data_IF_928788580192
#
_entry.id   IF_928788580192
#
_cell.length_a   1.000
_cell.length_b   1.000
_cell.length_c   1.000
_cell.angle_alpha   90.00
_cell.angle_beta   90.00
_cell.angle_gamma   90.00
#
_symmetry.space_group_name_H-M   'P 1'
#
loop_
_entity.id
_entity.type
_entity.pdbx_description
1 polymer ?
#
# COMPACT_ATOMS: atom_id res chain seq x y z
N UNK A 1 -60.81 -11.75 12.71
CA UNK A 1 -59.42 -11.73 13.87
C UNK A 1 -58.23 -11.58 12.63
N UNK A 2 -57.42 -10.32 13.42
CA UNK A 2 -56.64 -10.40 12.24
C UNK A 2 -54.86 -10.65 13.07
N UNK A 3 -53.95 -11.47 12.13
CA UNK A 3 -52.57 -11.49 12.86
C UNK A 3 -51.82 -10.20 12.24
N UNK A 4 -51.16 -9.86 12.73
CA UNK A 4 -49.97 -8.88 12.47
C UNK A 4 -48.47 -9.47 12.73
N UNK A 5 -48.30 -9.75 10.98
CA UNK A 5 -47.22 -10.50 10.70
C UNK A 5 -45.77 -9.08 10.92
N UNK A 6 -44.57 -9.09 11.60
CA UNK A 6 -44.18 -7.97 11.49
C UNK A 6 -42.96 -8.32 10.80
N UNK A 7 -42.56 -6.97 9.70
CA UNK A 7 -41.83 -6.86 8.24
C UNK A 7 -40.70 -6.49 9.73
N UNK A 8 -39.83 -7.54 10.11
CA UNK A 8 -38.84 -6.84 10.68
C UNK A 8 -37.52 -6.11 9.41
N UNK A 9 -37.32 -4.92 9.69
CA UNK A 9 -36.15 -4.05 8.85
C UNK A 9 -34.93 -4.33 9.35
N UNK A 10 -34.56 -5.78 8.96
CA UNK A 10 -33.23 -5.96 8.72
C UNK A 10 -32.24 -4.69 8.36
N UNK A 11 -32.02 -3.68 9.41
CA UNK A 11 -30.81 -2.86 8.97
C UNK A 11 -29.53 -4.08 8.65
N UNK A 12 -29.14 -3.37 7.47
CA UNK A 12 -28.03 -4.24 7.43
C UNK A 12 -26.89 -2.91 8.08
N UNK A 13 -26.41 -4.08 8.93
CA UNK A 13 -25.47 -3.62 9.93
C UNK A 13 -24.48 -3.39 8.68
N UNK A 14 -23.48 -2.11 8.37
CA UNK A 14 -22.62 -1.49 7.97
C UNK A 14 -20.98 -2.39 8.20
N UNK A 15 -21.23 -3.83 7.62
CA UNK A 15 -20.47 -4.73 7.84
C UNK A 15 -18.92 -4.11 7.45
N UNK A 16 -17.86 -3.64 8.16
CA UNK A 16 -17.03 -2.36 8.22
C UNK A 16 -15.92 -3.17 7.37
N UNK A 17 -15.77 -2.95 6.13
CA UNK A 17 -14.75 -3.70 5.26
C UNK A 17 -13.49 -3.04 5.43
N UNK A 18 -13.04 -4.00 6.20
CA UNK A 18 -11.61 -3.57 6.80
C UNK A 18 -10.73 -2.90 5.76
N UNK A 19 -9.79 -1.83 6.62
CA UNK A 19 -8.89 -0.87 5.57
C UNK A 19 -7.76 -1.90 4.81
N UNK A 20 -8.25 -1.08 3.83
CA UNK A 20 -7.23 -1.56 2.70
C UNK A 20 -6.12 -0.71 2.16
N UNK A 21 -4.70 -0.96 2.33
CA UNK A 21 -3.50 0.21 1.46
C UNK A 21 -3.98 0.36 0.00
N UNK A 22 -4.00 1.31 -0.45
CA UNK A 22 -4.31 1.71 -2.21
C UNK A 22 -2.66 0.96 -2.11
N UNK A 23 -2.51 -0.13 -3.01
CA UNK A 23 -1.37 -0.67 -4.21
C UNK A 23 -1.14 -0.10 -4.74
N UNK A 24 -1.96 1.24 -5.97
CA UNK A 24 -1.36 1.69 -7.04
C UNK A 24 -2.10 1.22 -8.29
N UNK A 25 -2.46 0.15 -8.50
CA UNK A 25 -3.07 -0.58 -9.70
C UNK A 25 -4.70 -0.11 -9.68
N UNK A 26 -5.68 0.06 -8.33
CA UNK A 26 -7.10 0.76 -7.73
C UNK A 26 -7.52 1.64 -8.39
N UNK A 27 -8.61 2.10 -8.19
CA UNK A 27 -9.00 3.32 -8.25
C UNK A 27 -8.09 4.54 -7.49
N UNK A 28 -8.37 5.94 -7.65
CA UNK A 28 -7.55 6.91 -6.97
C UNK A 28 -8.68 6.64 -5.36
N UNK A 29 -8.03 6.68 -4.45
CA UNK A 29 -8.36 7.03 -2.83
C UNK A 29 -9.13 7.89 -2.56
N UNK A 30 -10.06 8.47 -1.96
CA UNK A 30 -10.54 9.45 -1.63
C UNK A 30 -10.15 10.34 -1.03
N UNK A 31 -9.68 11.78 -1.56
CA UNK A 31 -8.92 12.84 -1.06
C UNK A 31 -9.70 13.26 -0.10
N UNK A 32 -8.54 13.71 1.12
CA UNK A 32 -8.95 14.63 2.23
C UNK A 32 -9.15 14.10 3.66
N UNK A 33 -9.05 14.68 4.33
CA UNK A 33 -8.78 14.07 6.03
C UNK A 33 -9.35 13.00 6.77
N UNK A 34 -10.68 12.47 6.14
CA UNK A 34 -11.12 11.19 6.39
C UNK A 34 -10.11 9.64 6.11
N UNK A 35 -10.01 10.08 4.98
CA UNK A 35 -8.40 8.71 4.18
C UNK A 35 -7.08 8.98 5.27
N UNK A 36 -6.58 10.44 5.09
CA UNK A 36 -5.37 10.67 6.13
C UNK A 36 -5.67 9.89 7.58
N UNK A 37 -6.44 10.02 8.23
CA UNK A 37 -6.87 9.40 9.29
C UNK A 37 -7.00 8.03 9.39
N UNK A 38 -8.11 7.61 8.52
CA UNK A 38 -7.80 5.44 8.59
C UNK A 38 -6.68 5.31 7.87
N UNK A 39 -5.35 5.90 7.46
CA UNK A 39 -4.27 5.44 7.12
C UNK A 39 -3.51 5.49 8.17
N UNK A 40 -3.85 6.63 8.93
CA UNK A 40 -2.70 6.73 10.41
C UNK A 40 -3.11 6.07 11.10
N UNK A 41 -4.50 5.73 11.85
CA UNK A 41 -4.76 4.34 12.42
C UNK A 41 -4.59 3.13 12.25
N UNK A 42 -4.37 2.85 10.33
CA UNK A 42 -3.66 1.79 10.06
C UNK A 42 -2.64 1.28 10.56
N UNK A 43 -1.59 2.70 10.17
CA UNK A 43 -0.75 2.73 10.37
C UNK A 43 0.36 2.24 12.31
N UNK A 44 -0.25 3.44 12.55
CA UNK A 44 -0.29 3.39 14.41
C UNK A 44 -0.42 1.95 14.66
N UNK A 45 -1.35 1.12 14.62
CA UNK A 45 -2.01 -0.43 14.72
C UNK A 45 -1.00 -1.36 14.27
N UNK A 46 -0.07 -1.38 13.03
CA UNK A 46 0.41 -1.55 12.18
C UNK A 46 2.20 -2.00 13.42
N UNK A 47 2.36 -0.83 13.45
CA UNK A 47 3.34 -0.08 14.72
C UNK A 47 3.24 -0.32 15.94
N UNK A 48 2.38 -0.57 16.06
CA UNK A 48 2.10 -1.30 17.61
C UNK A 48 2.12 -2.88 17.88
N UNK A 49 1.22 -3.83 16.77
CA UNK A 49 1.22 -4.85 16.44
C UNK A 49 3.25 -5.54 16.36
N UNK A 50 3.96 -4.56 15.45
CA UNK A 50 5.14 -5.04 15.42
C UNK A 50 5.88 -4.83 16.87
N UNK A 51 5.97 -3.80 17.71
CA UNK A 51 6.08 -4.03 18.68
C UNK A 51 5.90 -4.76 20.12
N UNK A 52 4.89 -5.68 19.53
CA UNK A 52 4.14 -6.31 20.71
C UNK A 52 4.71 -8.07 19.91
N UNK A 53 4.64 -8.31 18.35
CA UNK A 53 4.97 -9.39 17.90
C UNK A 53 6.89 -9.67 17.74
N UNK A 54 6.74 -8.41 17.74
CA UNK A 54 8.40 -8.45 17.41
C UNK A 54 9.68 -8.72 18.22
N UNK A 55 9.00 -9.00 19.86
CA UNK A 55 9.66 -8.26 21.27
C UNK A 55 11.14 -7.91 20.82
N UNK A 56 12.49 -8.19 21.50
CA UNK A 56 13.79 -7.57 21.03
C UNK A 56 13.77 -6.94 20.01
N UNK A 57 13.38 -7.42 18.91
CA UNK A 57 13.72 -6.43 17.53
C UNK A 57 12.50 -5.14 17.39
N UNK A 58 11.79 -5.18 18.24
CA UNK A 58 10.76 -4.25 18.22
C UNK A 58 10.08 -3.46 17.10
N UNK A 59 9.54 -2.27 17.20
CA UNK A 59 9.23 -2.26 15.80
C UNK A 59 9.81 -1.46 14.52
N UNK A 60 10.86 -1.89 14.61
CA UNK A 60 11.91 -1.37 13.86
C UNK A 60 11.96 -1.96 12.23
N UNK A 61 11.44 -3.60 12.66
CA UNK A 61 11.66 -4.68 11.37
C UNK A 61 10.31 -5.23 11.02
N UNK A 62 9.42 -5.42 9.83
CA UNK A 62 8.83 -6.16 9.50
C UNK A 62 8.19 -7.59 10.72
N UNK A 63 6.82 -7.65 11.06
CA UNK A 63 6.01 -8.70 11.83
C UNK A 63 6.03 -9.65 10.67
N UNK A 64 6.27 -11.14 11.00
CA UNK A 64 6.15 -12.83 10.62
C UNK A 64 4.71 -12.60 9.79
N UNK A 65 3.82 -11.35 10.14
CA UNK A 65 2.27 -11.61 9.43
C UNK A 65 2.45 -11.04 8.20
N UNK A 66 3.39 -9.85 8.08
CA UNK A 66 3.24 -8.83 7.34
C UNK A 66 4.09 -9.36 5.97
N UNK A 67 5.18 -10.67 6.17
CA UNK A 67 5.56 -11.25 5.25
C UNK A 67 4.77 -12.19 4.31
N UNK A 68 3.18 -12.20 4.65
CA UNK A 68 2.61 -13.37 4.17
C UNK A 68 1.59 -12.05 3.66
N UNK A 69 1.82 -11.05 3.59
CA UNK A 69 0.21 -9.71 2.73
C UNK A 69 2.00 -8.46 1.95
N UNK A 70 3.18 -8.90 1.85
CA UNK A 70 3.78 -7.91 2.19
C UNK A 70 3.24 -6.74 0.98
N UNK A 71 2.89 -6.58 -0.25
CA UNK A 71 2.21 -5.77 -0.65
C UNK A 71 1.20 -4.62 -0.39
N UNK A 72 0.31 -5.67 0.55
CA UNK A 72 -0.29 -4.45 1.62
C UNK A 72 0.61 -3.81 2.82
N UNK A 73 1.63 -4.09 3.16
CA UNK A 73 2.82 -3.61 4.18
C UNK A 73 3.02 -2.77 3.64
N UNK A 74 3.99 -3.16 2.69
CA UNK A 74 4.70 -1.92 2.02
C UNK A 74 3.92 -0.89 1.56
N UNK A 75 2.72 -0.48 0.80
CA UNK A 75 1.68 -0.17 0.37
C UNK A 75 1.33 0.82 1.56
N UNK A 76 0.97 0.23 2.68
CA UNK A 76 0.92 1.22 3.98
C UNK A 76 1.58 2.01 4.32
N UNK A 77 2.82 1.53 4.66
CA UNK A 77 3.95 2.36 4.90
C UNK A 77 4.32 3.54 3.97
N UNK A 78 4.28 3.62 2.53
CA UNK A 78 4.13 4.49 1.48
C UNK A 78 2.97 4.92 1.58
N UNK A 79 2.05 5.33 1.82
CA UNK A 79 0.65 5.70 2.06
C UNK A 79 0.74 6.79 3.09
N UNK A 80 1.10 6.10 4.60
CA UNK A 80 1.34 6.85 6.01
C UNK A 80 2.17 7.65 5.55
N UNK A 81 3.19 7.40 5.30
CA UNK A 81 4.73 8.45 4.63
C UNK A 81 4.27 9.68 3.39
N UNK A 82 3.02 9.35 3.27
CA UNK A 82 2.81 10.91 2.46
C UNK A 82 3.02 10.55 1.08
N UNK A 83 3.87 9.62 0.64
CA UNK A 83 3.86 8.77 -1.20
C UNK A 83 2.59 8.69 -1.45
N UNK A 84 2.49 9.29 -3.14
CA UNK A 84 1.25 9.19 -3.44
C UNK A 84 0.57 7.99 -4.45
N UNK A 85 0.09 6.92 -3.96
CA UNK A 85 -0.22 5.80 -4.82
C UNK A 85 -0.99 6.18 -6.13
N UNK A 86 -0.69 5.13 -7.32
CA UNK A 86 -0.97 5.15 -8.92
C UNK A 86 -2.35 5.46 -9.00
N UNK A 87 -3.21 5.60 -9.86
CA UNK A 87 -4.43 5.39 -9.55
C UNK A 87 -5.15 5.14 -11.06
N UNK A 88 -5.73 4.03 -11.24
CA UNK A 88 -6.29 3.69 -12.34
C UNK A 88 -7.65 4.07 -13.02
N UNK A 89 -8.53 4.29 -13.94
CA UNK A 89 -9.66 4.51 -14.45
C UNK A 89 -10.25 2.96 -14.31
N UNK A 90 -11.51 3.18 -14.65
CA UNK A 90 -12.34 1.62 -14.65
C UNK A 90 -11.85 0.87 -16.53
N UNK A 91 -11.43 2.02 -16.94
CA UNK A 91 -11.15 1.50 -18.27
C UNK A 91 -9.24 1.23 -18.77
N UNK A 92 -8.99 0.85 -17.28
CA UNK A 92 -7.32 0.38 -16.89
C UNK A 92 -6.26 1.50 -17.49
N UNK A 93 -6.95 2.61 -18.05
CA UNK A 93 -5.87 3.82 -18.16
C UNK A 93 -5.36 4.55 -16.60
N UNK A 94 -4.21 4.88 -16.46
CA UNK A 94 -3.30 5.90 -15.40
C UNK A 94 -4.14 7.00 -15.17
N UNK A 95 -4.37 7.04 -14.28
CA UNK A 95 -5.20 8.92 -14.02
C UNK A 95 -4.49 9.59 -13.13
N UNK A 96 -3.53 9.20 -12.63
CA UNK A 96 -2.85 9.36 -11.34
C UNK A 96 -1.01 9.04 -11.23
N UNK A 97 0.23 10.25 -11.58
CA UNK A 97 1.17 9.49 -10.99
C UNK A 97 1.52 9.15 -9.91
N UNK A 98 2.50 8.14 -9.32
CA UNK A 98 2.39 7.60 -8.00
C UNK A 98 3.01 6.51 -7.92
N UNK A 99 3.23 6.05 -6.69
CA UNK A 99 3.70 4.33 -6.98
C UNK A 99 2.82 3.01 -7.41
N UNK A 100 3.24 2.11 -7.53
CA UNK A 100 2.64 0.99 -7.86
C UNK A 100 3.08 -0.47 -7.10
N UNK A 101 2.96 -0.78 -5.97
CA UNK A 101 3.50 -2.11 -5.13
C UNK A 101 2.52 -3.42 -5.72
N UNK A 102 3.85 -4.09 -6.06
CA UNK A 102 2.73 -6.18 -6.55
C UNK A 102 3.84 -6.83 -6.06
N UNK A 103 3.78 -7.77 -5.48
CA UNK A 103 4.45 -9.13 -5.45
C UNK A 103 5.09 -9.22 -6.98
N UNK A 104 6.79 -9.25 -6.51
CA UNK A 104 7.63 -9.78 -7.73
C UNK A 104 7.65 -11.15 -8.66
N UNK A 105 7.85 -11.91 -9.17
CA UNK A 105 7.85 -13.00 -9.82
C UNK A 105 8.28 -13.93 -8.79
N UNK A 106 9.52 -13.40 -7.81
CA UNK A 106 10.26 -14.61 -6.95
C UNK A 106 9.67 -14.49 -5.22
N UNK A 107 9.06 -15.59 -5.26
CA UNK A 107 8.09 -15.74 -3.92
C UNK A 107 9.01 -14.86 -2.58
N UNK A 108 8.66 -14.04 -1.64
CA UNK A 108 8.71 -12.95 -0.51
C UNK A 108 9.74 -11.64 -1.12
N UNK A 109 9.30 -11.67 -2.15
CA UNK A 109 9.85 -9.98 -2.86
C UNK A 109 8.67 -9.24 -3.43
N UNK A 110 9.01 -7.82 -3.22
CA UNK A 110 7.93 -7.09 -3.75
C UNK A 110 8.55 -6.37 -4.90
N UNK A 111 7.90 -5.57 -5.70
CA UNK A 111 8.57 -4.76 -6.65
C UNK A 111 7.46 -3.53 -6.47
N UNK A 112 8.11 -2.20 -6.37
CA UNK A 112 7.36 -0.88 -6.17
C UNK A 112 8.05 -0.50 -7.68
N UNK A 113 7.14 -0.26 -8.86
CA UNK A 113 7.16 1.05 -10.08
C UNK A 113 6.63 2.00 -9.00
N UNK A 114 6.87 3.24 -9.90
CA UNK A 114 7.02 5.06 -10.68
C UNK A 114 5.57 5.03 -11.45
N UNK A 115 5.16 4.92 -11.86
CA UNK A 115 3.61 4.76 -13.04
C UNK A 115 2.85 5.47 -12.91
N UNK A 116 2.22 6.67 -13.96
CA UNK A 116 1.41 7.55 -13.97
C UNK A 116 0.78 7.64 -15.38
N UNK A 117 0.21 8.53 -16.48
CA UNK A 117 -0.75 8.80 -17.40
C UNK A 117 0.65 8.68 -18.51
N UNK A 118 -0.05 8.41 -19.54
CA UNK A 118 1.13 8.85 -21.27
C UNK A 118 1.32 10.57 -20.95
N UNK A 119 2.79 10.75 -21.00
CA UNK A 119 3.12 12.15 -21.07
C UNK A 119 2.78 12.58 -19.53
N UNK A 120 2.55 11.99 -18.56
CA UNK A 120 2.33 12.36 -16.80
C UNK A 120 3.44 12.58 -16.29
N UNK A 121 5.06 12.87 -16.89
CA UNK A 121 6.28 13.09 -16.20
C UNK A 121 6.79 11.78 -15.10
N UNK A 122 6.09 10.47 -14.93
CA UNK A 122 6.24 9.48 -14.57
C UNK A 122 7.05 8.59 -14.99
N UNK A 123 8.03 8.93 -16.36
CA UNK A 123 8.99 8.77 -16.83
C UNK A 123 10.65 9.30 -16.14
N UNK A 124 10.64 10.43 -16.41
CA UNK A 124 11.12 11.06 -16.11
C UNK A 124 11.77 11.50 -14.43
N UNK A 125 10.46 11.92 -13.21
CA UNK A 125 10.48 11.71 -11.91
C UNK A 125 11.19 10.49 -11.18
N UNK A 126 11.14 8.68 -12.32
CA UNK A 126 11.05 7.51 -11.85
C UNK A 126 12.28 7.35 -10.87
N UNK A 127 13.35 7.40 -11.13
CA UNK A 127 14.45 7.50 -10.66
C UNK A 127 14.16 8.21 -8.79
N UNK A 128 13.92 9.16 -8.93
CA UNK A 128 13.58 10.12 -7.33
C UNK A 128 12.60 9.45 -7.02
N UNK A 129 11.58 9.42 -7.26
CA UNK A 129 10.65 8.93 -7.07
C UNK A 129 10.66 7.58 -6.04
N UNK A 130 11.12 6.80 -7.03
CA UNK A 130 11.89 5.16 -6.58
C UNK A 130 12.76 5.20 -5.30
N UNK A 131 13.99 6.35 -5.26
CA UNK A 131 14.86 6.44 -4.28
C UNK A 131 14.14 7.25 -2.65
N UNK A 132 13.40 7.84 -3.32
CA UNK A 132 12.43 8.28 -2.25
C UNK A 132 11.49 7.52 -1.34
N UNK A 133 10.54 6.87 -1.95
CA UNK A 133 9.77 5.28 -1.79
C UNK A 133 11.25 3.99 -0.89
N UNK A 134 12.65 3.84 -1.54
CA UNK A 134 13.63 3.11 -0.73
C UNK A 134 13.60 3.30 0.58
N UNK A 135 13.95 4.97 0.95
CA UNK A 135 14.72 5.71 2.04
C UNK A 135 13.70 5.48 3.02
N UNK A 136 11.99 5.69 2.27
CA UNK A 136 11.05 5.41 3.29
C UNK A 136 11.01 4.14 3.93
N UNK A 137 11.10 2.80 3.10
CA UNK A 137 10.87 1.46 3.31
C UNK A 137 11.58 0.80 4.07
N UNK A 138 13.37 1.56 3.84
CA UNK A 138 14.69 1.22 4.82
C UNK A 138 14.34 1.48 6.39
N UNK A 139 13.81 2.60 6.57
CA UNK A 139 13.28 3.38 8.01
C UNK A 139 12.35 2.22 8.54
N UNK A 140 11.41 1.52 7.90
CA UNK A 140 10.70 0.61 8.52
C UNK A 140 11.30 -0.46 8.31
N UNK A 141 12.62 -0.73 8.26
CA UNK A 141 13.38 -2.62 8.43
C UNK A 141 13.09 -3.13 7.01
N UNK A 142 12.48 -3.00 5.88
CA UNK A 142 13.05 -3.55 4.47
C UNK A 142 14.10 -3.21 3.93
N UNK A 143 14.71 -4.54 3.55
CA UNK A 143 15.74 -4.41 2.53
C UNK A 143 15.34 -3.58 1.29
N UNK A 144 15.99 -2.80 0.60
CA UNK A 144 15.60 -2.12 -0.74
C UNK A 144 16.91 -2.17 -2.00
N UNK A 145 16.14 -2.24 -3.13
CA UNK A 145 17.23 -2.41 -4.10
C UNK A 145 16.70 -1.60 -5.30
N UNK A 146 17.34 -0.63 -5.75
CA UNK A 146 16.89 -0.01 -7.35
C UNK A 146 17.25 -0.86 -8.65
N UNK A 147 16.61 -1.62 -9.29
CA UNK A 147 16.93 -1.98 -10.39
C UNK A 147 16.25 -1.41 -11.85
N UNK A 148 17.09 -1.96 -12.59
CA UNK A 148 16.79 -1.43 -14.17
C UNK A 148 16.00 -2.14 -14.86
N UNK A 149 14.65 -2.22 -14.95
CA UNK A 149 14.20 -3.67 -15.85
C UNK A 149 13.96 -3.44 -17.19
N UNK A 150 13.04 -4.50 -18.14
CA UNK A 150 13.07 -4.08 -19.39
C UNK A 150 12.45 -2.57 -19.75
N UNK A 151 12.58 -2.34 -20.98
CA UNK A 151 12.21 -1.11 -21.79
C UNK A 151 13.19 0.11 -21.38
N UNK A 152 14.11 -0.10 -20.25
CA UNK A 152 14.72 0.80 -19.24
C UNK A 152 14.28 1.46 -18.36
N UNK A 153 12.89 0.91 -18.09
CA UNK A 153 12.04 1.65 -16.72
C UNK A 153 12.91 0.61 -15.64
N UNK A 154 12.93 1.44 -14.74
CA UNK A 154 13.13 0.96 -13.54
C UNK A 154 11.89 0.72 -11.87
N UNK A 155 12.42 -0.38 -11.23
CA UNK A 155 11.72 -0.71 -10.14
C UNK A 155 12.48 -0.83 -8.58
N UNK A 156 11.92 -0.15 -7.62
CA UNK A 156 12.21 -1.03 -6.38
C UNK A 156 11.83 -1.93 -6.40
N UNK A 157 13.26 -3.19 -5.96
CA UNK A 157 13.18 -4.38 -5.11
C UNK A 157 13.00 -4.46 -3.84
N UNK A 158 11.80 -4.70 -3.10
CA UNK A 158 11.75 -4.78 -1.84
C UNK A 158 11.50 -6.23 -0.74
N UNK A 159 12.58 -6.33 0.16
CA UNK A 159 12.80 -7.56 0.43
C UNK A 159 12.58 -7.62 2.14
N UNK A 160 12.25 -8.76 2.76
CA UNK A 160 12.79 -9.04 4.51
C UNK A 160 14.00 -8.83 5.00
N UNK A 161 14.31 -8.05 5.94
CA UNK A 161 15.24 -8.36 6.52
C UNK A 161 15.96 -9.55 7.00
N UNK A 162 17.67 -9.63 6.65
CA UNK A 162 18.12 -10.84 7.20
C UNK A 162 18.05 -11.38 8.04
#
# INVERSE_FOLDING_TARGET
MAYSDGVVCVAEEPGGQGFEAATGDGPAPPAGPGRAAEVRTAYEGLMQIRRLVNGPRGAGVPAPWELRRMPRAVALVLEASGVAPSAVAPDGRRTRSGYRVAPAPEPGRVHVSWLGPPGGGAADEEQERLSECGRVLERHGWECLLYRGPRRRRFLEVEPPR
#
